data_IF_132309852690
#
_entry.id   IF_132309852690
#
_cell.length_a   1.000
_cell.length_b   1.000
_cell.length_c   1.000
_cell.angle_alpha   90.00
_cell.angle_beta   90.00
_cell.angle_gamma   90.00
#
_symmetry.space_group_name_H-M   'P 1'
#
loop_
_entity.id
_entity.type
_entity.pdbx_description
1 polymer ?
#
# COMPACT_ATOMS: atom_id res chain seq x y z
N UNK A 1 -0.84 13.46 15.39
CA UNK A 1 0.21 13.16 14.83
C UNK A 1 0.49 14.02 13.30
N UNK A 2 1.62 14.41 13.11
CA UNK A 2 1.91 15.08 11.73
C UNK A 2 1.84 13.92 10.74
N UNK A 3 1.22 14.30 9.99
CA UNK A 3 0.65 13.33 8.82
C UNK A 3 2.08 13.26 7.88
N UNK A 4 2.37 12.57 7.28
CA UNK A 4 3.22 12.52 5.71
C UNK A 4 2.33 13.52 4.64
N UNK A 5 3.37 14.60 4.59
CA UNK A 5 2.99 16.21 3.66
C UNK A 5 2.58 15.47 2.00
N UNK A 6 1.18 16.11 2.19
CA UNK A 6 0.25 15.89 0.78
C UNK A 6 1.46 16.20 -0.38
N UNK A 7 1.81 15.44 -1.19
CA UNK A 7 2.79 15.73 -2.67
C UNK A 7 1.77 15.53 -3.67
N UNK A 8 2.09 16.14 -4.68
CA UNK A 8 1.11 16.48 -6.00
C UNK A 8 1.98 14.78 -6.73
N UNK A 9 2.74 13.93 -6.89
CA UNK A 9 3.19 13.13 -7.78
C UNK A 9 2.43 11.87 -6.84
N UNK A 10 1.77 11.25 -8.05
CA UNK A 10 1.10 9.53 -7.81
C UNK A 10 1.67 8.83 -8.39
N UNK A 11 2.04 7.71 -7.42
CA UNK A 11 2.75 6.45 -7.86
C UNK A 11 1.96 5.74 -9.42
N UNK A 12 3.19 5.91 -9.96
CA UNK A 12 3.45 5.44 -11.47
C UNK A 12 2.95 4.02 -11.39
N UNK A 13 3.70 3.44 -10.51
CA UNK A 13 3.55 1.78 -10.32
C UNK A 13 2.46 1.37 -10.18
N UNK A 14 1.78 1.88 -8.85
CA UNK A 14 0.38 1.56 -8.56
C UNK A 14 -0.83 2.12 -10.01
N UNK A 15 -0.52 3.08 -10.51
CA UNK A 15 -1.36 3.65 -11.81
C UNK A 15 -1.51 2.12 -12.60
N UNK A 16 -0.43 1.30 -12.92
CA UNK A 16 -0.37 0.27 -13.75
C UNK A 16 -1.39 -0.69 -13.48
N UNK A 17 -1.50 -0.95 -12.42
CA UNK A 17 -2.07 -2.38 -11.84
C UNK A 17 -3.69 -1.95 -11.96
N UNK A 18 -4.00 -0.85 -11.96
CA UNK A 18 -5.15 -0.53 -11.29
C UNK A 18 -5.96 -0.75 -12.89
N UNK A 19 -7.37 -1.44 -12.85
CA UNK A 19 -8.10 -1.85 -14.10
C UNK A 19 -8.21 -0.78 -14.56
N UNK A 20 -8.34 -0.86 -16.23
CA UNK A 20 -8.43 0.41 -17.57
C UNK A 20 -10.22 0.34 -17.10
N UNK A 21 -10.58 -0.57 -17.07
CA UNK A 21 -12.31 -0.79 -17.04
C UNK A 21 -12.79 -0.30 -15.52
N UNK A 22 -12.60 -0.16 -14.70
CA UNK A 22 -13.36 -0.35 -13.31
C UNK A 22 -13.96 0.70 -13.39
N UNK A 23 -15.35 0.68 -13.27
CA UNK A 23 -16.78 1.69 -12.83
C UNK A 23 -16.52 2.34 -11.67
N UNK A 24 -15.97 1.97 -10.81
CA UNK A 24 -16.24 2.51 -9.30
C UNK A 24 -14.58 2.90 -8.62
N UNK A 25 -14.42 2.97 -8.48
CA UNK A 25 -12.65 3.21 -7.64
C UNK A 25 -13.28 3.36 -6.41
N UNK A 26 -12.68 3.04 -5.10
CA UNK A 26 -12.30 3.43 -3.74
C UNK A 26 -11.03 3.84 -3.38
N UNK A 27 -10.02 4.99 -3.72
CA UNK A 27 -8.53 5.05 -2.89
C UNK A 27 -8.78 5.39 -1.38
N UNK A 28 -8.18 4.91 -0.61
CA UNK A 28 -8.16 4.95 0.90
C UNK A 28 -6.64 5.92 0.95
N UNK A 29 -6.71 6.90 1.85
CA UNK A 29 -5.58 7.81 1.90
C UNK A 29 -5.32 8.87 0.52
N UNK A 30 -6.07 9.10 -0.42
CA UNK A 30 -6.16 9.83 -1.34
C UNK A 30 -5.16 10.74 -1.68
N UNK A 31 -5.38 11.74 -0.48
CA UNK A 31 -3.74 13.11 -0.03
C UNK A 31 -4.61 13.77 -0.86
N UNK A 32 -3.52 14.58 -1.74
CA UNK A 32 -4.16 15.51 -2.54
C UNK A 32 -5.02 14.94 -3.84
N UNK A 33 -5.32 13.77 -4.17
CA UNK A 33 -5.87 13.14 -5.30
C UNK A 33 -5.26 13.28 -6.55
N UNK A 34 -3.81 12.70 -6.26
CA UNK A 34 -2.94 12.74 -7.37
C UNK A 34 -3.06 11.77 -8.35
N UNK A 35 -3.69 10.70 -7.50
CA UNK A 35 -3.56 9.02 -8.64
C UNK A 35 -4.94 9.32 -9.44
N UNK A 36 -5.78 9.92 -8.89
CA UNK A 36 -7.16 10.24 -9.67
C UNK A 36 -7.43 10.82 -10.77
N UNK A 37 -6.47 11.78 -10.38
CA UNK A 37 -6.00 12.80 -12.05
C UNK A 37 -5.83 12.45 -12.91
N UNK A 38 -5.02 11.37 -12.41
CA UNK A 38 -4.39 10.51 -13.36
C UNK A 38 -4.77 9.48 -14.43
N UNK A 39 -5.51 8.91 -13.03
CA UNK A 39 -6.16 7.70 -13.64
C UNK A 39 -7.72 8.34 -14.61
N UNK A 40 -8.25 9.34 -14.09
CA UNK A 40 -9.19 10.04 -14.92
C UNK A 40 -8.89 10.33 -16.49
N UNK A 41 -7.78 10.55 -16.64
CA UNK A 41 -6.93 10.48 -18.19
C UNK A 41 -7.03 8.89 -18.83
N UNK A 42 -7.30 8.55 -18.06
CA UNK A 42 -7.25 6.78 -18.73
C UNK A 42 -9.07 6.35 -18.89
N UNK A 43 -9.55 6.55 -17.83
CA UNK A 43 -11.42 6.24 -17.83
C UNK A 43 -11.41 7.49 -16.83
N UNK A 44 -12.63 8.47 -17.69
CA UNK A 44 -12.93 9.18 -17.56
C UNK A 44 -14.53 9.06 -17.26
N UNK A 45 -15.09 8.13 -17.35
CA UNK A 45 -16.63 7.73 -16.80
C UNK A 45 -16.58 7.01 -15.88
N UNK A 46 -15.43 6.32 -15.37
CA UNK A 46 -15.14 5.82 -13.52
C UNK A 46 -15.60 6.67 -12.82
N UNK A 47 -16.55 6.28 -11.45
CA UNK A 47 -17.04 6.82 -10.81
C UNK A 47 -15.26 7.08 -9.71
N UNK A 48 -14.71 7.66 -9.35
CA UNK A 48 -13.73 8.08 -8.44
C UNK A 48 -13.78 8.93 -7.12
N UNK A 49 -13.74 7.70 -5.96
CA UNK A 49 -14.17 8.24 -4.58
C UNK A 49 -13.13 8.39 -3.80
N UNK A 50 -12.67 9.55 -3.26
CA UNK A 50 -11.59 9.30 -2.29
C UNK A 50 -12.26 9.03 -0.59
N UNK A 51 -10.93 8.52 0.06
CA UNK A 51 -11.11 8.69 1.26
C UNK A 51 -9.93 8.80 1.99
N UNK A 52 -10.20 10.23 2.65
CA UNK A 52 -9.15 10.74 3.38
C UNK A 52 -9.17 11.51 4.69
N UNK A 53 -8.49 10.97 5.58
CA UNK A 53 -8.34 11.39 7.30
C UNK A 53 -8.29 12.89 7.48
N UNK A 54 -7.69 13.50 6.45
CA UNK A 54 -7.03 14.82 6.93
C UNK A 54 -8.09 15.80 6.21
N UNK A 55 -9.09 16.72 6.89
CA UNK A 55 -9.73 17.46 6.09
C UNK A 55 -9.58 18.81 5.22
N UNK A 56 -8.02 18.96 5.16
CA UNK A 56 -7.32 19.90 4.57
C UNK A 56 -6.77 19.04 3.23
N UNK A 57 -6.54 17.88 3.28
CA UNK A 57 -5.70 16.70 2.07
C UNK A 57 -7.13 16.59 1.28
N UNK A 58 -8.21 16.16 1.90
CA UNK A 58 -9.23 16.05 1.08
C UNK A 58 -10.07 16.65 0.44
N UNK A 59 -10.29 18.27 0.66
CA UNK A 59 -10.21 19.82 0.09
C UNK A 59 -9.26 19.51 -1.13
N UNK A 60 -8.28 19.01 -1.17
CA UNK A 60 -7.21 19.15 -2.37
C UNK A 60 -7.71 17.89 -3.90
N UNK A 61 -8.05 16.99 -3.12
CA UNK A 61 -8.62 15.99 -3.38
C UNK A 61 -10.17 15.96 -4.41
N UNK A 62 -10.57 17.05 -3.56
CA UNK A 62 -12.46 17.26 -4.77
C UNK A 62 -12.46 17.98 -6.03
N UNK A 63 -10.87 18.56 -5.85
CA UNK A 63 -10.09 18.96 -8.18
C UNK A 63 -10.64 17.70 -9.00
N UNK A 64 -10.32 16.24 -8.17
CA UNK A 64 -9.85 15.46 -9.36
C UNK A 64 -10.98 13.85 -8.87
N UNK A 65 -11.31 13.64 -7.27
CA UNK A 65 -11.98 12.83 -7.58
C UNK A 65 -13.43 13.33 -7.83
N UNK A 66 -14.59 12.15 -7.80
CA UNK A 66 -16.06 12.74 -8.04
C UNK A 66 -16.53 12.82 -6.87
N UNK A 67 -15.83 12.62 -5.42
CA UNK A 67 -16.65 12.51 -4.12
C UNK A 67 -15.38 11.94 -3.52
N UNK A 68 -15.23 12.89 -2.25
CA UNK A 68 -14.22 12.66 -0.99
C UNK A 68 -14.72 12.75 0.02
N UNK A 69 -14.60 11.66 1.17
CA UNK A 69 -15.36 10.96 2.34
C UNK A 69 -14.37 11.32 3.15
N UNK A 70 -14.29 12.99 3.89
CA UNK A 70 -13.50 12.74 5.15
C UNK A 70 -13.70 11.85 6.27
N UNK A 71 -13.07 10.63 6.76
CA UNK A 71 -12.97 10.06 7.70
C UNK A 71 -12.15 8.98 7.71
N UNK A 72 -11.63 7.93 9.11
CA UNK A 72 -10.86 7.52 9.46
C UNK A 72 -12.06 5.76 8.87
N UNK A 73 -11.26 5.43 7.66
CA UNK A 73 -11.87 4.48 6.88
C UNK A 73 -11.99 3.00 7.98
N UNK A 74 -11.15 3.16 9.27
CA UNK A 74 -11.23 1.88 10.34
C UNK A 74 -12.49 2.28 11.22
N UNK A 75 -13.39 3.40 11.00
CA UNK A 75 -14.71 3.49 12.07
C UNK A 75 -15.85 3.86 11.20
N UNK A 76 -15.68 3.58 9.93
CA UNK A 76 -16.85 3.67 8.66
C UNK A 76 -17.86 2.14 9.35
N UNK A 77 -18.91 2.90 9.36
CA UNK A 77 -20.03 1.65 9.35
C UNK A 77 -19.99 0.96 8.56
N UNK A 78 -20.60 -0.47 8.76
CA UNK A 78 -21.10 -1.16 7.72
C UNK A 78 -22.14 -1.34 6.53
N UNK A 79 -22.90 -0.01 7.20
CA UNK A 79 -24.00 0.73 5.98
C UNK A 79 -23.39 1.62 5.29
N UNK A 80 -23.11 2.48 5.46
CA UNK A 80 -22.15 3.18 4.87
C UNK A 80 -21.25 2.74 3.53
N UNK A 81 -20.48 1.67 4.55
CA UNK A 81 -19.56 1.51 3.60
C UNK A 81 -20.12 0.35 2.27
N UNK A 82 -21.43 -0.37 2.58
CA UNK A 82 -22.07 -0.80 1.45
C UNK A 82 -22.43 0.24 0.55
N UNK A 83 -23.45 1.37 0.87
CA UNK A 83 -24.08 2.00 0.00
C UNK A 83 -23.07 2.70 -0.48
N UNK A 84 -21.85 2.89 0.11
CA UNK A 84 -21.18 4.35 -0.59
C UNK A 84 -19.92 3.67 -1.16
N UNK A 85 -19.19 2.92 -0.41
CA UNK A 85 -18.36 2.44 -1.03
C UNK A 85 -18.15 1.38 -1.92
N UNK A 86 -19.16 0.79 -2.02
CA UNK A 86 -18.98 -0.49 -2.16
C UNK A 86 -18.46 -0.07 -3.69
N UNK A 87 -17.62 -1.10 -4.66
CA UNK A 87 -17.03 -0.16 -5.68
C UNK A 87 -16.31 -2.18 -6.90
N UNK A 88 -15.62 -1.95 -7.68
CA UNK A 88 -14.93 -2.87 -8.86
C UNK A 88 -13.27 -2.38 -8.10
N UNK A 89 -13.24 -1.60 -7.41
CA UNK A 89 -11.24 -1.39 -7.41
C UNK A 89 -11.05 -0.58 -6.09
N UNK A 90 -10.77 -1.21 -5.19
CA UNK A 90 -9.95 -0.66 -3.58
C UNK A 90 -8.41 -0.23 -3.79
N UNK A 91 -8.03 0.84 -4.02
CA UNK A 91 -6.75 1.22 -3.57
C UNK A 91 -6.16 1.59 -2.36
N UNK A 92 -5.19 1.22 -1.86
CA UNK A 92 -4.39 1.67 -1.38
C UNK A 92 -2.80 2.18 -1.12
N UNK A 93 -2.57 2.99 -1.40
CA UNK A 93 -1.37 4.03 -1.66
C UNK A 93 -0.48 4.13 -0.52
N UNK A 94 0.71 2.97 -0.26
CA UNK A 94 1.36 3.48 1.51
C UNK A 94 -0.01 3.98 2.10
N UNK A 95 -0.62 3.02 2.46
CA UNK A 95 -1.82 3.66 3.33
C UNK A 95 -2.14 2.09 4.56
N UNK A 96 -1.80 0.89 4.24
CA UNK A 96 -2.50 -0.03 4.97
C UNK A 96 -1.20 0.22 6.21
N UNK A 97 0.03 0.56 5.73
CA UNK A 97 1.09 -0.17 7.30
C UNK A 97 0.55 1.67 8.24
N UNK A 98 -0.23 2.19 8.47
CA UNK A 98 -0.38 3.28 8.63
C UNK A 98 -1.74 2.90 9.68
N UNK A 99 -2.77 1.65 8.76
CA UNK A 99 -3.70 1.21 10.06
C UNK A 99 -3.27 0.66 10.97
N UNK A 100 -4.43 0.68 12.03
CA UNK A 100 -4.54 -0.03 13.41
C UNK A 100 -4.80 -1.64 13.10
N UNK A 101 -5.51 -1.78 12.03
CA UNK A 101 -5.93 -3.02 12.08
C UNK A 101 -6.15 -3.46 10.38
N UNK A 102 -5.61 -3.27 9.65
CA UNK A 102 -5.44 -3.71 8.31
C UNK A 102 -6.37 -5.19 7.43
N UNK A 103 -6.02 -6.30 8.78
CA UNK A 103 -6.15 -7.28 8.62
C UNK A 103 -8.02 -7.67 8.35
N UNK A 104 -8.79 -6.60 9.10
CA UNK A 104 -10.12 -6.26 9.56
C UNK A 104 -10.80 -5.65 8.85
N UNK A 105 -10.05 -4.68 7.83
CA UNK A 105 -10.31 -3.61 6.49
C UNK A 105 -10.71 -4.60 5.75
N UNK A 106 -9.60 -5.39 5.26
CA UNK A 106 -9.15 -6.25 4.11
C UNK A 106 -10.52 -7.04 4.43
N UNK A 107 -10.39 -7.60 5.21
CA UNK A 107 -11.79 -8.60 5.48
C UNK A 107 -12.77 -7.91 5.41
N UNK A 108 -13.44 -6.64 6.01
CA UNK A 108 -14.61 -6.28 5.67
C UNK A 108 -14.92 -6.02 4.09
N UNK A 109 -13.55 -5.50 3.37
CA UNK A 109 -13.89 -5.08 1.75
C UNK A 109 -14.10 -6.25 1.26
N UNK A 110 -13.65 -7.64 1.34
CA UNK A 110 -14.18 -9.33 1.21
C UNK A 110 -15.43 -9.41 0.95
N UNK A 111 -16.31 -8.55 2.14
CA UNK A 111 -18.19 -8.86 2.07
C UNK A 111 -18.28 -8.56 1.35
N UNK A 112 -18.16 -7.04 0.38
CA UNK A 112 -19.06 -6.42 0.07
C UNK A 112 -18.07 -6.29 -1.41
N UNK A 113 -16.97 -6.29 -1.83
CA UNK A 113 -16.30 -6.48 -2.89
C UNK A 113 -17.12 -7.10 -4.36
N UNK A 114 -17.12 -7.39 -5.37
CA UNK A 114 -17.47 -8.32 -6.33
C UNK A 114 -16.48 -9.14 -6.61
N UNK A 115 -16.87 -10.33 -7.21
CA UNK A 115 -15.72 -11.32 -7.45
C UNK A 115 -14.74 -10.79 -8.23
N UNK A 116 -15.43 -9.78 -8.87
CA UNK A 116 -14.43 -9.64 -10.37
C UNK A 116 -13.70 -8.51 -9.65
N UNK A 117 -14.22 -8.06 -8.84
CA UNK A 117 -12.96 -6.98 -8.15
C UNK A 117 -12.01 -7.29 -8.03
N UNK A 118 -10.66 -5.93 -7.87
CA UNK A 118 -9.94 -5.67 -7.20
C UNK A 118 -9.37 -5.09 -6.01
N UNK A 119 -8.18 -5.27 -5.09
CA UNK A 119 -7.44 -4.65 -4.34
C UNK A 119 -6.34 -4.43 -4.89
N UNK A 120 -5.77 -3.27 -5.41
CA UNK A 120 -4.38 -2.55 -5.99
C UNK A 120 -3.84 -1.91 -4.35
N UNK A 121 -2.39 -2.12 -4.33
CA UNK A 121 -1.78 -1.65 -2.84
C UNK A 121 -0.38 -1.48 -3.15
N UNK A 122 0.02 -0.63 -2.40
CA UNK A 122 1.74 -0.51 -2.80
C UNK A 122 1.65 -0.40 -1.12
N UNK A 123 2.42 -1.24 -1.02
CA UNK A 123 3.15 -1.64 0.83
C UNK A 123 4.98 -1.70 0.63
N UNK A 124 5.35 -0.57 2.06
CA UNK A 124 6.94 -0.82 2.45
C UNK A 124 7.12 -2.20 2.83
N UNK A 125 8.56 -2.50 2.53
CA UNK A 125 9.20 -3.63 2.98
C UNK A 125 10.15 -2.86 4.16
N UNK A 126 9.58 -3.68 5.26
CA UNK A 126 10.60 -3.60 6.40
C UNK A 126 11.79 -4.81 6.02
N UNK A 127 11.61 -5.98 5.48
CA UNK A 127 13.01 -6.54 5.19
C UNK A 127 13.98 -6.14 4.18
N UNK A 128 13.56 -4.74 3.99
CA UNK A 128 14.54 -3.93 2.61
C UNK A 128 16.06 -4.00 3.79
N UNK A 129 17.16 -3.99 2.40
CA UNK A 129 18.46 -4.15 3.43
C UNK A 129 19.00 -3.04 4.07
N UNK A 130 18.62 -1.86 4.22
CA UNK A 130 18.69 -0.54 4.63
C UNK A 130 18.09 -0.76 6.27
N UNK A 131 16.89 -1.09 6.06
CA UNK A 131 16.64 -1.13 7.72
C UNK A 131 17.35 -2.45 8.04
N UNK A 132 17.62 -3.38 7.63
CA UNK A 132 18.48 -4.72 8.22
C UNK A 132 19.80 -3.66 8.19
N UNK A 133 20.07 -3.12 7.76
CA UNK A 133 21.77 -2.78 8.00
C UNK A 133 21.61 -1.45 8.81
N UNK A 134 20.68 -0.64 9.25
CA UNK A 134 20.01 0.02 10.70
C UNK A 134 19.93 -0.67 11.98
N UNK A 135 19.70 -1.55 11.81
CA UNK A 135 19.08 -2.47 12.77
C UNK A 135 20.31 -2.89 13.59
N UNK A 136 21.22 -3.36 12.61
CA UNK A 136 22.75 -4.12 12.98
C UNK A 136 23.74 -3.18 13.42
N UNK A 137 23.23 -1.83 13.71
CA UNK A 137 23.88 -0.33 14.54
C UNK A 137 22.94 -0.16 15.13
N UNK A 138 22.17 -0.52 16.02
CA UNK A 138 21.06 -0.43 16.85
C UNK A 138 20.34 1.06 16.18
N UNK A 139 20.21 1.13 15.18
CA UNK A 139 19.35 2.40 14.71
C UNK A 139 18.12 2.34 13.71
N UNK A 140 17.32 2.91 15.02
CA UNK A 140 15.51 2.71 14.62
C UNK A 140 15.41 4.29 14.96
N UNK A 141 15.85 4.90 14.41
CA UNK A 141 15.11 6.64 14.30
C UNK A 141 14.18 7.12 13.25
N UNK A 142 13.02 7.33 14.07
CA UNK A 142 12.08 7.94 12.85
C UNK A 142 12.32 8.70 12.24
N UNK A 143 11.67 9.14 11.14
CA UNK A 143 11.98 9.62 9.91
C UNK A 143 10.28 10.75 10.05
N UNK A 144 10.33 11.88 8.82
CA UNK A 144 8.99 12.71 8.27
C UNK A 144 8.55 11.56 6.90
N UNK A 145 9.12 10.76 6.59
CA UNK A 145 8.57 10.00 5.44
C UNK A 145 9.48 8.43 5.32
N UNK A 146 9.22 7.84 4.61
CA UNK A 146 10.00 6.40 3.72
C UNK A 146 9.84 5.37 4.76
N UNK A 147 10.48 4.31 4.70
CA UNK A 147 10.52 2.87 5.50
C UNK A 147 10.66 3.05 6.93
N UNK A 148 11.19 4.42 7.93
CA UNK A 148 10.82 4.96 9.04
C UNK A 148 10.10 5.76 9.40
N UNK A 149 9.15 6.17 8.50
CA UNK A 149 7.89 7.03 8.80
C UNK A 149 6.81 6.70 10.31
N UNK A 150 7.75 7.81 11.13
CA UNK A 150 6.92 7.87 12.71
C UNK A 150 5.60 7.49 12.61
N UNK A 151 4.34 7.60 11.46
CA UNK A 151 3.42 7.36 11.46
C UNK A 151 2.89 6.24 10.98
N UNK A 152 3.88 5.11 10.79
CA UNK A 152 3.98 3.85 10.19
C UNK A 152 3.46 3.21 11.60
N UNK A 153 2.48 2.29 11.76
CA UNK A 153 2.19 1.03 12.91
C UNK A 153 2.01 0.34 12.68
N UNK A 154 1.99 -0.10 11.24
CA UNK A 154 2.42 -1.95 11.00
C UNK A 154 3.52 -1.85 9.95
N UNK A 155 4.70 -2.89 9.96
CA UNK A 155 5.64 -3.27 9.23
C UNK A 155 5.47 -4.98 8.05
N UNK A 156 5.50 -5.15 6.84
CA UNK A 156 5.61 -5.60 6.67
C UNK A 156 6.55 -6.25 5.49
N UNK A 157 6.35 -7.57 5.58
CA UNK A 157 7.87 -8.38 4.57
C UNK A 157 7.09 -8.96 3.11
N UNK A 158 7.46 -9.24 2.70
CA UNK A 158 6.59 -9.91 1.61
C UNK A 158 5.92 -11.20 1.62
N UNK A 159 6.27 -12.19 2.82
CA UNK A 159 5.54 -12.87 2.97
C UNK A 159 4.33 -12.45 3.84
N UNK A 160 4.46 -11.47 4.61
CA UNK A 160 3.61 -11.52 5.99
C UNK A 160 2.09 -10.67 5.17
N UNK A 161 2.47 -9.79 3.84
CA UNK A 161 1.76 -9.25 2.66
C UNK A 161 0.64 -10.37 2.21
N UNK A 162 1.65 -11.66 1.87
CA UNK A 162 0.93 -12.49 1.27
C UNK A 162 -0.36 -12.98 1.87
N UNK A 163 0.23 -13.82 3.18
CA UNK A 163 -0.53 -13.94 4.74
C UNK A 163 -1.61 -13.17 4.87
N UNK A 164 -1.55 -11.82 4.82
CA UNK A 164 -2.25 -10.86 5.29
C UNK A 164 -3.87 -10.99 4.42
N UNK A 165 -3.13 -10.68 2.70
CA UNK A 165 -3.74 -10.89 1.68
C UNK A 165 -4.76 -11.92 1.63
N UNK A 166 -4.18 -13.25 1.60
CA UNK A 166 -4.92 -14.28 1.96
C UNK A 166 -5.99 -14.91 3.27
N UNK A 167 -5.47 -14.11 4.48
CA UNK A 167 -6.20 -14.77 5.21
C UNK A 167 -7.83 -13.68 5.19
N UNK A 168 -7.60 -12.60 4.47
CA UNK A 168 -8.64 -11.75 4.17
C UNK A 168 -9.76 -12.28 3.55
N UNK A 169 -8.91 -13.36 2.45
CA UNK A 169 -9.85 -14.22 1.41
C UNK A 169 -9.54 -13.95 -0.01
N UNK A 170 -8.01 -13.24 -0.30
CA UNK A 170 -7.67 -12.04 -1.78
C UNK A 170 -6.35 -13.60 -2.13
N UNK A 171 -6.06 -13.75 -3.11
CA UNK A 171 -4.97 -13.81 -3.96
C UNK A 171 -4.53 -12.98 -4.24
N UNK A 172 -3.55 -12.78 -4.48
CA UNK A 172 -2.38 -11.12 -5.13
C UNK A 172 -2.15 -12.47 -6.40
N UNK A 173 -2.61 -11.51 -7.52
CA UNK A 173 -2.83 -12.19 -8.94
C UNK A 173 -1.70 -11.57 -9.51
N UNK A 174 -1.12 -10.24 -9.21
CA UNK A 174 -0.28 -9.38 -9.60
C UNK A 174 0.84 -8.57 -9.30
N UNK A 175 2.23 -8.60 -8.95
CA UNK A 175 2.94 -7.96 -8.49
C UNK A 175 3.94 -7.18 -8.79
N UNK A 176 4.93 -6.23 -8.88
CA UNK A 176 5.72 -5.70 -8.78
C UNK A 176 6.68 -5.57 -7.63
N UNK A 177 7.96 -5.59 -7.72
CA UNK A 177 9.38 -4.76 -6.51
C UNK A 177 9.50 -3.59 -6.91
N UNK A 178 9.30 -2.87 -6.71
CA UNK A 178 10.25 -1.55 -6.69
C UNK A 178 11.58 -1.56 -5.84
N UNK A 179 12.41 -1.20 -7.06
CA UNK A 179 14.15 -1.36 -6.38
C UNK A 179 14.50 0.09 -6.10
N UNK A 180 15.45 0.36 -5.31
CA UNK A 180 16.62 1.02 -5.70
C UNK A 180 18.05 0.99 -5.52
N UNK A 181 18.72 1.26 -6.78
CA UNK A 181 19.90 1.19 -6.82
C UNK A 181 20.81 2.06 -5.92
N UNK A 182 21.27 1.84 -4.61
CA UNK A 182 21.84 2.62 -3.74
C UNK A 182 23.27 2.26 -3.33
N UNK A 183 24.24 3.04 -3.23
CA UNK A 183 25.38 2.47 -2.59
C UNK A 183 25.46 2.02 -1.61
N UNK A 184 26.28 0.72 -1.60
CA UNK A 184 26.58 0.01 -0.59
C UNK A 184 25.71 -1.39 -0.14
N UNK A 185 24.96 -1.21 -1.16
CA UNK A 185 23.42 -2.49 -1.41
C UNK A 185 24.49 -3.76 -1.41
N UNK A 186 25.09 -3.99 -2.20
CA UNK A 186 25.57 -5.50 -2.35
C UNK A 186 26.25 -5.97 -1.52
N UNK A 187 27.33 -5.05 -1.04
CA UNK A 187 28.43 -5.61 0.60
C UNK A 187 27.02 -5.88 1.76
N UNK A 188 25.71 -5.38 1.94
CA UNK A 188 24.83 -5.62 2.93
C UNK A 188 23.94 -7.16 2.46
N UNK A 189 23.66 -6.64 1.30
CA UNK A 189 23.36 -8.14 1.02
C UNK A 189 24.10 -9.32 0.70
N UNK A 190 25.48 -9.48 0.57
CA UNK A 190 26.26 -10.22 0.97
C UNK A 190 26.13 -11.04 2.53
N UNK A 191 25.74 -10.14 3.57
CA UNK A 191 26.36 -10.09 4.63
C UNK A 191 24.82 -10.71 5.38
N UNK A 192 23.83 -10.32 4.28
CA UNK A 192 22.24 -11.00 4.40
C UNK A 192 22.51 -12.17 4.09
N UNK A 193 22.96 -12.98 3.35
CA UNK A 193 22.85 -14.31 2.66
C UNK A 193 23.93 -14.69 3.92
N UNK A 194 25.08 -14.06 4.28
CA UNK A 194 25.76 -15.21 5.70
C UNK A 194 24.65 -15.46 6.70
N UNK A 195 24.25 -14.30 7.14
CA UNK A 195 23.14 -14.25 8.45
C UNK A 195 22.02 -15.65 7.93
N UNK A 196 21.19 -15.46 6.92
CA UNK A 196 20.37 -16.65 6.73
C UNK A 196 20.66 -17.74 6.62
N UNK A 197 22.16 -18.29 5.71
CA UNK A 197 22.99 -20.09 6.37
C UNK A 197 22.89 -19.53 7.72
N UNK A 198 23.35 -18.78 8.30
CA UNK A 198 23.58 -19.25 9.71
C UNK A 198 22.47 -19.57 10.93
N UNK A 199 21.06 -19.18 10.55
CA UNK A 199 20.25 -19.35 10.73
C UNK A 199 18.84 -20.56 9.93
N UNK A 200 19.49 -21.34 9.24
CA UNK A 200 19.07 -22.30 8.27
C UNK A 200 18.20 -21.62 7.45
N UNK A 201 18.40 -20.38 6.93
CA UNK A 201 17.16 -20.35 5.84
C UNK A 201 17.61 -19.90 4.14
N UNK A 202 17.00 -20.03 3.57
CA UNK A 202 17.44 -19.75 1.70
C UNK A 202 18.32 -18.79 1.79
N UNK A 203 19.52 -18.07 1.84
CA UNK A 203 20.37 -17.31 1.50
C UNK A 203 20.31 -15.91 0.24
N UNK A 204 19.08 -16.82 -0.71
CA UNK A 204 19.05 -16.12 -2.21
C UNK A 204 18.13 -15.71 -2.08
N UNK A 205 16.80 -16.07 -1.31
CA UNK A 205 15.28 -15.58 -0.86
C UNK A 205 15.90 -14.68 0.21
N UNK A 206 16.47 -14.81 0.99
CA UNK A 206 16.70 -13.45 1.58
C UNK A 206 17.03 -12.53 1.25
N UNK A 207 18.09 -12.61 0.17
CA UNK A 207 18.88 -11.31 -0.40
C UNK A 207 17.61 -10.58 -1.43
N UNK A 208 16.99 -11.32 -2.22
CA UNK A 208 15.87 -11.14 -3.20
C UNK A 208 14.73 -10.70 -2.48
N UNK A 209 14.39 -11.06 -1.19
CA UNK A 209 13.47 -10.16 -0.67
C UNK A 209 13.81 -8.78 0.22
N UNK A 210 15.27 -8.76 0.32
CA UNK A 210 15.92 -7.47 0.73
C UNK A 210 15.89 -6.22 -0.10
N UNK A 211 15.37 -7.07 -1.17
CA UNK A 211 15.97 -5.57 -2.65
C UNK A 211 14.75 -4.94 -2.49
N UNK A 212 13.35 -4.84 -2.64
CA UNK A 212 13.07 -4.08 -2.82
C UNK A 212 12.53 -3.53 -1.58
N UNK A 213 11.90 -1.97 -2.00
CA UNK A 213 11.75 -0.83 -1.02
C UNK A 213 10.28 -1.10 -0.50
N UNK A 214 9.58 -1.54 -1.85
CA UNK A 214 8.46 -1.55 -1.72
C UNK A 214 7.70 -2.71 -2.65
N UNK A 215 6.59 -3.24 -2.23
CA UNK A 215 5.70 -3.85 -3.02
C UNK A 215 4.24 -3.26 -3.98
N UNK A 216 4.01 -3.50 -5.22
CA UNK A 216 3.18 -2.82 -5.41
C UNK A 216 2.66 -4.17 -6.19
N UNK A 217 1.26 -4.45 -6.16
CA UNK A 217 0.62 -5.69 -5.86
C UNK A 217 -0.97 -5.21 -6.01
N UNK A 218 -2.16 -6.46 -7.29
CA UNK A 218 -3.34 -6.12 -7.27
C UNK A 218 -4.11 -7.61 -7.08
N UNK A 219 -4.29 -7.59 -5.89
CA UNK A 219 -4.92 -8.94 -5.21
C UNK A 219 -6.63 -9.00 -5.56
N UNK A 220 -6.91 -10.30 -5.95
CA UNK A 220 -8.42 -10.25 -6.27
C UNK A 220 -9.00 -11.61 -5.71
N UNK A 221 -10.77 -11.55 -5.32
CA UNK A 221 -11.18 -12.46 -4.27
C UNK A 221 -10.43 -13.83 -4.68
N UNK A 222 -10.80 -14.37 -3.64
CA UNK A 222 -10.08 -16.08 -4.10
C UNK A 222 -11.32 -16.76 -4.07
#
# INVERSE_FOLDING_TARGET
>A
MDQTPAHEQHNHDLLTFIPGDARKIVEVGCSSGALAREYKKINRDCQYIGVEYVPEYAQLAERYCDSVVVADIETIDEEFFQDTLNCDCWIFGDTLEHLKNPWSLLSKIRKFIPDSGSIVACIPNVQHWSVQARLCCGDFRYENSGLFDRTHLRWFTRQTIFEMFNEAGFNIAEGAARDLNEPGRDKILTAIRTMAVSIGADPEMAASDALPLQYVIRAVPA
#
